data_IF_069160609828
#
_entry.id   IF_069160609828
#
_cell.length_a   1.000
_cell.length_b   1.000
_cell.length_c   1.000
_cell.angle_alpha   90.00
_cell.angle_beta   90.00
_cell.angle_gamma   90.00
#
_symmetry.space_group_name_H-M   'P 1'
#
loop_
_entity.id
_entity.type
_entity.pdbx_description
1 polymer ?
#
# COMPACT_ATOMS: atom_id res chain seq x y z
N UNK A 1 6.85 -13.39 14.90
CA UNK A 1 6.03 -11.82 14.32
C UNK A 1 6.15 -12.08 12.90
N UNK A 2 4.69 -12.01 12.43
CA UNK A 2 4.30 -12.35 11.27
C UNK A 2 4.49 -10.73 10.88
N UNK A 3 5.64 -10.14 9.80
CA UNK A 3 5.68 -8.78 9.43
C UNK A 3 4.78 -8.38 8.39
N UNK A 4 3.38 -8.16 8.48
CA UNK A 4 2.55 -7.49 7.41
C UNK A 4 3.25 -6.52 7.25
N UNK A 5 2.93 -5.92 5.78
CA UNK A 5 3.63 -4.21 5.24
C UNK A 5 2.36 -4.03 4.09
N UNK A 6 2.40 -3.10 4.24
CA UNK A 6 0.80 -2.02 3.15
C UNK A 6 1.74 -1.06 2.56
N UNK A 7 0.87 -1.06 1.56
CA UNK A 7 1.67 -0.28 -0.08
C UNK A 7 1.34 1.22 0.20
N UNK A 8 1.71 2.51 0.81
CA UNK A 8 1.34 3.90 0.80
C UNK A 8 1.81 5.04 0.02
N UNK A 9 1.48 5.87 -0.46
CA UNK A 9 1.47 6.47 -1.30
C UNK A 9 1.76 8.58 -0.70
N UNK A 10 2.51 9.30 -1.02
CA UNK A 10 2.01 10.40 -0.59
C UNK A 10 1.55 11.69 -1.28
N UNK A 11 0.30 11.80 -0.96
CA UNK A 11 -0.43 12.83 -1.64
C UNK A 11 -0.63 14.84 -0.61
N UNK A 12 -1.16 15.81 -1.48
CA UNK A 12 -0.67 17.12 -0.73
C UNK A 12 -1.18 17.09 0.72
N UNK A 13 -2.39 16.39 1.04
CA UNK A 13 -3.09 16.22 2.31
C UNK A 13 -2.78 15.07 3.51
N UNK A 14 -1.99 14.13 2.80
CA UNK A 14 -1.21 12.81 3.44
C UNK A 14 -1.22 11.82 3.10
N UNK A 15 -1.31 10.44 3.28
CA UNK A 15 -0.85 9.47 2.97
C UNK A 15 -2.22 8.73 2.28
N UNK A 16 -2.27 8.18 1.17
CA UNK A 16 -3.10 7.07 0.82
C UNK A 16 -2.22 5.29 0.96
N UNK A 17 -3.28 4.69 1.10
CA UNK A 17 -2.95 3.81 1.29
C UNK A 17 -3.73 2.80 -0.04
N UNK A 18 -3.11 1.60 -0.50
CA UNK A 18 -3.54 0.50 -1.67
C UNK A 18 -4.24 -0.14 -1.35
N UNK A 19 -6.05 -0.17 -1.30
CA UNK A 19 -7.21 -0.72 -0.97
C UNK A 19 -6.80 -1.73 -2.21
N UNK A 20 -7.83 -2.60 -2.78
CA UNK A 20 -7.99 -3.78 -3.05
C UNK A 20 -9.58 -3.33 -3.24
N UNK A 21 -10.14 -2.83 -4.12
CA UNK A 21 -11.73 -2.58 -4.71
C UNK A 21 -12.33 -3.80 -5.58
N UNK A 22 -13.24 -4.62 -5.83
CA UNK A 22 -13.92 -5.63 -6.42
C UNK A 22 -13.82 -5.58 -7.84
N UNK A 23 -12.89 -4.19 -8.25
CA UNK A 23 -12.68 -3.58 -9.63
C UNK A 23 -10.97 -3.59 -9.95
N UNK A 24 -9.84 -3.72 -8.64
CA UNK A 24 -8.76 -3.28 -8.70
C UNK A 24 -8.01 -2.96 -8.09
N UNK A 25 -6.69 -2.22 -8.14
CA UNK A 25 -6.28 -1.51 -7.04
C UNK A 25 -6.39 -0.27 -6.78
N UNK A 26 -7.08 0.11 -5.52
CA UNK A 26 -7.09 2.00 -5.78
C UNK A 26 -6.62 2.43 -4.80
N UNK A 27 -6.84 3.97 -4.23
CA UNK A 27 -6.22 4.54 -3.29
C UNK A 27 -7.16 4.94 -2.24
N UNK A 28 -7.07 4.49 -1.34
CA UNK A 28 -7.73 5.15 0.48
C UNK A 28 -6.97 6.02 0.77
N UNK A 29 -7.57 7.04 1.61
CA UNK A 29 -7.25 7.37 2.44
C UNK A 29 -7.36 7.15 3.96
N UNK A 30 -8.17 5.83 4.30
CA UNK A 30 -8.32 5.12 5.49
C UNK A 30 -7.44 3.91 5.53
N UNK A 31 -6.83 4.03 6.26
CA UNK A 31 -5.40 2.89 6.85
C UNK A 31 -6.43 1.53 6.81
N UNK A 32 -7.51 1.40 7.60
CA UNK A 32 -8.04 0.19 7.62
C UNK A 32 -8.59 -0.54 6.20
N UNK A 33 -8.78 -0.02 5.25
CA UNK A 33 -8.60 -0.56 3.82
C UNK A 33 -7.58 -0.92 3.14
N UNK A 34 -6.50 -0.35 4.14
CA UNK A 34 -5.51 -0.89 3.53
C UNK A 34 -4.76 -2.02 3.16
N UNK A 35 -4.61 -2.77 1.61
CA UNK A 35 -4.09 -4.42 1.25
C UNK A 35 -3.01 -4.40 2.33
N UNK A 36 -3.21 -5.72 2.85
CA UNK A 36 -2.17 -6.23 4.06
C UNK A 36 -1.14 -6.99 3.03
N UNK A 37 0.22 -7.35 3.03
CA UNK A 37 0.87 -8.18 2.26
C UNK A 37 1.84 -9.06 3.79
N UNK A 38 1.47 -10.02 3.39
CA UNK A 38 2.47 -11.12 4.22
C UNK A 38 3.92 -10.77 4.13
N UNK A 39 4.43 -9.99 3.35
CA UNK A 39 5.58 -9.06 3.48
C UNK A 39 6.39 -7.52 3.10
N UNK A 40 7.55 -7.48 3.53
CA UNK A 40 7.79 -5.93 2.97
C UNK A 40 7.78 -6.27 1.45
N UNK A 41 8.47 -7.27 0.99
CA UNK A 41 8.89 -7.74 -0.08
C UNK A 41 7.51 -7.91 -1.38
N UNK A 42 6.72 -8.21 -0.52
CA UNK A 42 5.49 -8.32 -1.83
C UNK A 42 4.75 -7.27 -1.59
N UNK A 43 4.72 -5.94 -0.28
CA UNK A 43 4.63 -5.21 -0.90
C UNK A 43 5.26 -4.32 -1.91
N UNK A 44 6.40 -4.37 -1.64
CA UNK A 44 7.47 -3.61 -2.77
C UNK A 44 7.30 -3.80 -4.05
N UNK A 45 7.01 -5.21 -4.16
CA UNK A 45 6.58 -5.96 -5.65
C UNK A 45 5.21 -5.43 -6.17
N UNK A 46 3.96 -4.84 -5.16
CA UNK A 46 2.62 -4.38 -5.46
C UNK A 46 2.96 -2.80 -5.86
N UNK A 47 3.63 -2.41 -5.22
CA UNK A 47 4.41 -0.63 -5.46
C UNK A 47 4.85 -0.54 -6.63
N UNK A 48 5.79 -1.59 -7.25
CA UNK A 48 6.33 -1.46 -8.50
C UNK A 48 5.87 -1.52 -9.87
N UNK A 49 4.62 -2.59 -9.40
CA UNK A 49 3.82 -3.07 -10.55
C UNK A 49 2.28 -1.35 -10.78
N UNK A 50 2.82 -0.47 -9.80
CA UNK A 50 1.65 0.72 -10.28
C UNK A 50 2.61 1.15 -11.19
N UNK A 51 1.45 2.64 -12.06
CA UNK A 51 1.87 3.25 -12.98
C UNK A 51 3.19 4.35 -12.44
N UNK A 52 4.08 4.77 -13.22
CA UNK A 52 5.24 5.70 -12.57
C UNK A 52 4.96 6.93 -11.74
N UNK A 53 4.09 7.38 -12.28
CA UNK A 53 3.62 8.74 -11.67
C UNK A 53 3.12 8.77 -10.34
N UNK A 54 3.44 7.69 -9.82
CA UNK A 54 3.13 7.42 -8.45
C UNK A 54 4.02 6.80 -7.33
N UNK A 55 4.57 7.67 -6.63
CA UNK A 55 5.55 7.46 -5.38
C UNK A 55 4.95 6.78 -4.24
N UNK A 56 4.98 5.32 -4.72
CA UNK A 56 4.39 4.57 -3.77
C UNK A 56 5.71 3.64 -2.80
N UNK A 57 5.41 3.46 -1.63
CA UNK A 57 6.19 3.13 -0.80
C UNK A 57 5.69 1.64 0.30
N UNK A 58 6.70 0.68 0.19
CA UNK A 58 5.88 -0.28 1.01
C UNK A 58 6.35 -0.06 2.68
N UNK A 59 5.60 -0.03 3.61
CA UNK A 59 5.72 0.23 5.25
C UNK A 59 5.43 -1.13 5.70
N UNK A 60 6.44 -1.50 6.35
CA UNK A 60 6.04 -2.55 7.95
C UNK A 60 4.82 -1.93 8.59
N UNK A 61 4.32 -2.99 9.21
CA UNK A 61 3.36 -2.66 10.02
C UNK A 61 3.88 -3.45 11.10
N UNK A 62 4.27 -3.21 12.68
CA UNK A 62 4.33 -4.38 13.54
C UNK A 62 2.72 -4.28 14.13
N UNK A 63 2.23 -5.62 13.81
CA UNK A 63 1.14 -5.94 14.22
C UNK A 63 0.67 -6.68 15.83
#
# INVERSE_FOLDING_TARGET
>A
MTLVAVVARRRYQGFEYLARDGQGNNWSTVERDARLYPSVHEATRAALRLPGKVRAFALPICH
#
